data_IF_470222041176
#
_entry.id   IF_470222041176
#
_cell.length_a   1.000
_cell.length_b   1.000
_cell.length_c   1.000
_cell.angle_alpha   90.00
_cell.angle_beta   90.00
_cell.angle_gamma   90.00
#
_symmetry.space_group_name_H-M   'P 1'
#
loop_
_entity.id
_entity.type
_entity.pdbx_description
1 polymer ?
#
# COMPACT_ATOMS: atom_id res chain seq x y z
N UNK A 1 -6.98 -14.25 -22.91
CA UNK A 1 -5.97 -13.48 -23.35
C UNK A 1 -4.77 -13.80 -24.59
N UNK A 2 -4.04 -14.12 -24.21
CA UNK A 2 -2.88 -14.83 -25.34
C UNK A 2 -3.40 -15.13 -26.65
N UNK A 3 -4.39 -16.75 -26.25
CA UNK A 3 -5.20 -16.99 -27.55
C UNK A 3 -6.01 -16.05 -28.04
N UNK A 4 -6.63 -14.97 -27.63
CA UNK A 4 -7.58 -14.03 -28.48
C UNK A 4 -7.01 -12.93 -29.03
N UNK A 5 -5.78 -12.78 -28.55
CA UNK A 5 -4.87 -11.66 -29.29
C UNK A 5 -3.35 -12.35 -29.44
N UNK A 6 -3.16 -12.95 -30.48
CA UNK A 6 -1.51 -13.68 -30.77
C UNK A 6 -0.74 -12.44 -31.33
N UNK A 7 -1.22 -11.86 -31.68
CA UNK A 7 -0.15 -10.51 -31.82
C UNK A 7 -0.15 -9.46 -31.53
N UNK A 8 -0.67 -9.50 -30.18
CA UNK A 8 -0.15 -8.60 -28.90
C UNK A 8 0.61 -8.97 -28.11
N UNK A 9 1.81 -8.24 -27.79
CA UNK A 9 2.82 -8.95 -27.02
C UNK A 9 2.08 -8.75 -25.23
N UNK A 10 1.98 -9.79 -24.47
CA UNK A 10 1.47 -9.64 -23.14
C UNK A 10 2.56 -10.19 -22.03
N UNK A 11 2.44 -9.15 -21.14
CA UNK A 11 3.42 -10.06 -19.84
C UNK A 11 2.54 -9.86 -18.49
N UNK A 12 1.90 -10.77 -18.06
CA UNK A 12 1.49 -10.71 -16.56
C UNK A 12 2.56 -10.90 -15.67
N UNK A 13 2.18 -10.21 -14.48
CA UNK A 13 3.01 -9.80 -13.45
C UNK A 13 1.99 -10.05 -12.02
N UNK A 14 2.75 -11.11 -11.31
CA UNK A 14 1.69 -10.85 -10.03
C UNK A 14 2.38 -9.84 -9.57
N UNK A 15 1.51 -8.72 -8.98
CA UNK A 15 1.82 -7.58 -8.19
C UNK A 15 2.69 -7.55 -7.20
N UNK A 16 1.77 -8.37 -6.03
CA UNK A 16 1.69 -8.98 -4.71
C UNK A 16 1.58 -7.71 -3.85
N UNK A 17 0.34 -7.15 -4.62
CA UNK A 17 0.26 -5.68 -4.18
C UNK A 17 -1.25 -5.64 -3.90
N UNK A 18 -1.56 -4.89 -3.08
CA UNK A 18 -3.46 -4.01 -3.91
C UNK A 18 -3.56 -2.27 -3.57
N UNK A 19 -4.99 -2.08 -3.91
CA UNK A 19 -4.87 -0.70 -3.54
C UNK A 19 -3.91 0.42 -4.24
N UNK A 20 -3.60 1.17 -3.23
CA UNK A 20 -2.70 2.27 -3.36
C UNK A 20 -1.17 1.70 -3.89
N UNK A 21 -0.73 0.54 -3.27
CA UNK A 21 0.51 0.08 -3.58
C UNK A 21 0.58 -0.80 -5.26
N UNK A 22 -0.73 -1.14 -5.67
CA UNK A 22 -0.83 -1.36 -6.82
C UNK A 22 -0.90 -0.53 -7.57
N UNK A 23 -1.24 0.35 -7.00
CA UNK A 23 -1.69 1.89 -7.66
C UNK A 23 -0.37 2.48 -8.15
N UNK A 24 0.76 2.94 -7.62
CA UNK A 24 2.23 3.50 -7.20
C UNK A 24 2.73 2.58 -8.00
N UNK A 25 2.51 1.22 -8.07
CA UNK A 25 3.56 0.40 -9.35
C UNK A 25 2.79 0.90 -10.98
N UNK A 26 1.48 0.85 -11.33
CA UNK A 26 1.19 0.89 -12.30
C UNK A 26 1.77 2.88 -12.73
N UNK A 27 1.25 3.65 -11.74
CA UNK A 27 1.92 4.88 -11.93
C UNK A 27 3.63 4.45 -12.87
N UNK A 28 4.19 4.16 -11.67
CA UNK A 28 5.80 3.97 -12.16
C UNK A 28 6.04 3.36 -13.92
N UNK A 29 5.31 2.48 -14.09
CA UNK A 29 4.71 1.96 -15.42
C UNK A 29 4.54 2.24 -16.49
N UNK A 30 4.06 3.76 -15.89
CA UNK A 30 3.44 4.37 -17.09
C UNK A 30 4.62 5.19 -17.34
N UNK A 31 4.84 5.92 -16.47
CA UNK A 31 6.67 6.65 -16.57
C UNK A 31 7.06 6.11 -17.09
N UNK A 32 7.51 4.92 -16.79
CA UNK A 32 8.63 4.70 -17.66
C UNK A 32 8.36 4.26 -19.01
N UNK A 33 7.09 3.84 -19.29
CA UNK A 33 6.68 3.96 -20.74
C UNK A 33 6.55 5.42 -21.46
N UNK A 34 6.58 6.29 -21.01
CA UNK A 34 6.32 7.49 -21.55
C UNK A 34 8.01 7.69 -21.70
N UNK A 35 8.72 7.39 -20.84
CA UNK A 35 9.72 7.97 -21.06
C UNK A 35 10.95 6.64 -22.08
N UNK A 36 10.07 6.08 -22.88
CA UNK A 36 10.16 5.19 -24.17
C UNK A 36 10.96 3.86 -23.56
N UNK A 37 10.37 3.34 -22.40
CA UNK A 37 11.11 1.92 -22.09
C UNK A 37 10.60 0.95 -23.11
N UNK A 38 11.47 -0.23 -23.63
CA UNK A 38 10.46 -1.16 -24.17
C UNK A 38 9.61 -2.10 -22.66
N UNK A 39 8.88 -3.04 -23.52
CA UNK A 39 7.83 -3.91 -22.33
C UNK A 39 8.88 -4.53 -21.20
N UNK A 40 9.94 -5.11 -22.15
CA UNK A 40 10.21 -6.13 -21.25
C UNK A 40 10.91 -5.64 -20.39
N UNK A 41 11.79 -4.34 -20.30
CA UNK A 41 12.48 -3.45 -19.49
C UNK A 41 11.76 -3.00 -18.34
N UNK A 42 10.44 -2.38 -18.71
CA UNK A 42 9.65 -1.92 -17.52
C UNK A 42 9.47 -3.36 -17.00
N UNK A 43 8.56 -4.29 -17.65
CA UNK A 43 8.11 -5.96 -16.91
C UNK A 43 9.15 -6.43 -15.95
N UNK A 44 10.54 -5.87 -16.23
CA UNK A 44 11.85 -6.71 -15.66
C UNK A 44 12.07 -5.49 -14.36
N UNK A 45 11.80 -4.22 -14.57
CA UNK A 45 11.54 -3.38 -13.10
C UNK A 45 10.26 -3.59 -12.42
N UNK A 46 9.12 -3.57 -13.09
CA UNK A 46 8.04 -3.38 -12.34
C UNK A 46 8.00 -4.87 -11.33
N UNK A 47 8.90 -5.63 -11.67
CA UNK A 47 9.09 -7.18 -11.09
C UNK A 47 10.21 -6.78 -9.93
N UNK A 48 10.85 -5.98 -9.84
CA UNK A 48 11.30 -5.53 -8.68
C UNK A 48 10.84 -4.81 -7.92
N UNK A 49 9.97 -3.59 -8.22
CA UNK A 49 9.74 -2.42 -7.26
C UNK A 49 8.48 -2.82 -7.04
N UNK A 50 7.19 -3.95 -7.35
CA UNK A 50 6.56 -4.58 -6.22
C UNK A 50 6.99 -4.71 -5.23
N UNK A 51 8.39 -5.68 -4.33
CA UNK A 51 8.89 -5.97 -3.46
C UNK A 51 9.27 -5.02 -2.64
N UNK A 52 9.44 -4.06 -3.51
CA UNK A 52 10.07 -2.64 -2.80
C UNK A 52 8.66 -1.43 -2.41
N UNK A 53 7.61 -2.07 -2.94
CA UNK A 53 6.38 -1.36 -2.13
C UNK A 53 6.20 -1.61 -1.08
N UNK A 54 5.35 -1.00 -0.24
CA UNK A 54 4.91 -1.03 0.96
C UNK A 54 4.16 -0.56 1.12
N UNK A 55 2.90 -0.98 1.82
CA UNK A 55 1.99 -0.38 2.72
C UNK A 55 1.77 -0.67 4.38
N UNK A 56 1.69 0.45 4.80
CA UNK A 56 1.74 0.78 6.46
C UNK A 56 0.03 0.79 6.61
N UNK A 57 -0.24 0.20 7.46
CA UNK A 57 -1.96 0.18 7.53
C UNK A 57 -2.69 -0.37 8.65
N UNK A 58 -3.75 -0.32 8.99
CA UNK A 58 -4.97 -0.60 10.25
C UNK A 58 -6.36 -0.76 9.82
N UNK A 59 -6.68 -1.25 10.25
CA UNK A 59 -7.94 -1.65 10.05
C UNK A 59 -9.22 -1.85 11.85
N UNK A 60 -10.03 -1.79 12.05
CA UNK A 60 -11.27 -1.21 13.09
C UNK A 60 -11.07 -2.43 14.27
N UNK A 61 -11.09 -3.92 12.86
CA UNK A 61 -10.53 -5.22 13.99
C UNK A 61 -10.83 -5.92 12.62
N UNK A 62 -9.65 -7.09 13.67
CA UNK A 62 -8.86 -8.45 12.04
C UNK A 62 -10.35 -9.55 12.01
N UNK A 63 -11.94 -8.79 12.46
CA UNK A 63 -13.05 -9.61 11.53
C UNK A 63 -13.55 -9.87 10.32
N UNK A 64 -13.23 -8.47 9.52
CA UNK A 64 -13.52 -8.41 8.16
C UNK A 64 -12.55 -9.19 7.44
N UNK A 65 -11.32 -9.42 8.08
CA UNK A 65 -10.09 -10.34 7.03
C UNK A 65 -10.28 -11.27 7.35
N UNK A 66 -11.18 -11.92 8.21
CA UNK A 66 -11.09 -12.89 9.33
C UNK A 66 -12.14 -13.58 8.42
N UNK A 67 -13.59 -12.88 8.30
CA UNK A 67 -14.26 -13.43 7.78
C UNK A 67 -13.93 -13.64 6.28
N UNK A 68 -13.35 -12.59 5.38
CA UNK A 68 -13.02 -12.35 4.26
C UNK A 68 -12.07 -13.93 4.15
N UNK A 69 -11.17 -14.10 4.80
CA UNK A 69 -10.18 -15.20 4.61
C UNK A 69 -8.57 -14.74 4.23
N UNK A 70 -8.82 -13.21 3.80
CA UNK A 70 -7.47 -12.61 3.80
C UNK A 70 -6.82 -12.63 5.04
N UNK A 71 -6.65 -12.72 6.04
CA UNK A 71 -5.57 -12.23 6.93
C UNK A 71 -4.24 -12.98 7.19
N UNK A 72 -4.39 -13.41 6.33
CA UNK A 72 -3.04 -14.60 6.09
C UNK A 72 -2.78 -15.70 6.89
N UNK A 73 -2.09 -16.78 6.74
CA UNK A 73 -1.90 -17.85 7.43
C UNK A 73 -1.18 -17.39 9.26
N UNK A 74 -1.42 -16.31 9.38
CA UNK A 74 -1.52 -15.78 11.23
C UNK A 74 -2.37 -15.94 11.77
N UNK A 75 -2.81 -16.86 11.96
CA UNK A 75 -3.83 -17.84 13.06
C UNK A 75 -3.27 -17.26 14.59
N UNK A 76 -2.31 -16.24 14.86
CA UNK A 76 -1.99 -16.10 16.01
C UNK A 76 -2.37 -14.88 16.79
N UNK A 77 -3.07 -14.09 16.13
CA UNK A 77 -4.20 -13.06 16.69
C UNK A 77 -5.92 -13.72 16.47
N UNK A 78 -6.59 -14.99 17.20
CA UNK A 78 -7.54 -15.07 17.57
C UNK A 78 -7.62 -14.47 18.66
N UNK A 79 -8.52 -13.23 18.91
CA UNK A 79 -8.77 -12.67 20.19
C UNK A 79 -9.66 -10.89 19.80
N UNK A 80 -11.07 -10.88 20.02
CA UNK A 80 -11.73 -10.13 19.92
C UNK A 80 -11.13 -8.62 21.17
N UNK A 81 -10.25 -8.10 21.14
CA UNK A 81 -9.36 -7.42 22.36
C UNK A 81 -9.93 -5.84 21.96
N UNK A 82 -11.05 -5.50 22.68
CA UNK A 82 -11.37 -4.13 23.08
C UNK A 82 -10.77 -3.12 22.40
N UNK A 83 -10.74 -2.10 21.30
CA UNK A 83 -10.52 -1.39 20.91
C UNK A 83 -8.84 -1.42 20.49
N UNK A 84 -8.43 -2.19 20.31
CA UNK A 84 -7.07 -2.61 19.55
C UNK A 84 -7.10 -2.53 18.29
N UNK A 85 -6.09 -1.68 17.86
CA UNK A 85 -5.52 -1.91 16.30
C UNK A 85 -4.94 -2.39 15.54
N UNK A 86 -4.98 -3.62 14.90
CA UNK A 86 -3.48 -4.38 14.32
C UNK A 86 -3.20 -3.52 13.56
N UNK A 87 -1.50 -3.10 13.44
CA UNK A 87 -0.84 -2.66 12.00
C UNK A 87 -0.42 -3.67 11.68
N UNK A 88 -0.69 -3.83 9.89
CA UNK A 88 -0.47 -4.87 9.47
C UNK A 88 0.73 -4.67 8.48
N UNK A 89 0.75 -5.05 7.92
CA UNK A 89 2.35 -5.12 6.60
C UNK A 89 1.81 -6.45 5.52
N UNK A 90 1.84 -5.98 4.32
CA UNK A 90 2.02 -7.15 3.54
C UNK A 90 3.37 -7.60 2.69
N UNK A 91 3.35 -8.85 2.61
CA UNK A 91 4.55 -9.18 2.12
C UNK A 91 4.52 -11.03 1.72
N UNK A 92 5.11 -10.56 0.60
CA UNK A 92 5.00 -11.98 -0.53
C UNK A 92 3.43 -12.03 -1.19
N UNK A 93 2.84 -11.12 -0.91
CA UNK A 93 1.13 -11.01 -1.26
C UNK A 93 0.11 -11.51 -0.02
N UNK A 94 0.95 -11.98 0.87
CA UNK A 94 -0.28 -11.93 2.58
C UNK A 94 0.17 -10.94 3.54
N UNK A 95 -0.77 -11.22 4.23
CA UNK A 95 -0.79 -9.93 5.35
C UNK A 95 -0.72 -10.42 6.33
N UNK A 96 0.22 -9.42 7.07
CA UNK A 96 0.98 -10.19 8.30
C UNK A 96 0.73 -9.12 9.43
N UNK A 97 0.46 -9.39 10.15
CA UNK A 97 0.25 -8.16 11.61
C UNK A 97 1.40 -8.16 12.52
N UNK A 98 1.75 -6.67 12.34
CA UNK A 98 3.41 -6.21 13.00
C UNK A 98 2.98 -5.83 14.13
N UNK A 99 1.90 -4.90 14.98
CA UNK A 99 1.94 -4.42 16.26
C UNK A 99 0.21 -4.58 16.33
N UNK A 100 0.12 -4.49 17.88
CA UNK A 100 -1.11 -4.19 18.09
C UNK A 100 -1.06 -2.86 18.86
N UNK A 101 -2.36 -2.02 18.73
CA UNK A 101 -1.97 -0.66 19.30
C UNK A 101 -3.12 -0.21 19.76
N UNK A 102 -3.65 0.22 21.07
CA UNK A 102 -5.10 0.45 21.71
C UNK A 102 -5.05 2.06 21.32
N UNK A 103 -6.43 1.88 20.29
CA UNK A 103 -6.89 3.29 20.14
C UNK A 103 -6.82 3.97 18.72
N UNK A 104 -7.18 4.18 17.75
CA UNK A 104 -7.01 4.89 16.48
C UNK A 104 -6.29 6.29 16.69
N UNK A 105 -5.45 7.12 17.27
CA UNK A 105 -4.75 7.73 17.52
C UNK A 105 -3.22 7.33 17.66
N UNK A 106 -2.79 6.36 18.43
CA UNK A 106 -1.92 5.82 18.76
C UNK A 106 -1.51 4.82 16.92
N UNK A 107 -2.47 4.06 16.46
CA UNK A 107 -2.30 3.69 15.18
C UNK A 107 -1.97 4.43 14.38
N UNK A 108 -2.59 5.64 14.21
CA UNK A 108 -2.24 6.60 12.88
C UNK A 108 -0.35 6.89 13.50
N UNK A 109 -0.43 7.01 14.52
CA UNK A 109 1.11 8.07 15.19
C UNK A 109 1.68 6.21 14.98
N UNK A 110 1.37 5.10 15.00
CA UNK A 110 2.62 4.05 14.72
C UNK A 110 2.54 3.94 13.33
N UNK A 111 1.87 4.38 12.21
CA UNK A 111 1.74 4.19 10.68
C UNK A 111 2.74 5.18 10.74
N UNK A 112 2.72 6.41 10.97
CA UNK A 112 3.85 7.27 10.68
C UNK A 112 5.19 6.84 10.82
N UNK A 113 5.70 6.92 12.35
CA UNK A 113 6.51 6.20 12.98
C UNK A 113 7.27 4.89 12.35
N UNK A 114 6.35 4.26 11.59
CA UNK A 114 7.22 2.95 11.11
C UNK A 114 7.41 3.64 9.70
N UNK A 115 6.24 4.39 8.85
CA UNK A 115 6.97 4.82 7.35
C UNK A 115 8.06 5.78 7.45
N UNK A 116 8.63 6.65 8.78
CA UNK A 116 9.88 7.82 8.72
C UNK A 116 10.62 6.69 9.05
N UNK A 117 10.65 5.91 9.93
CA UNK A 117 11.85 4.74 9.85
C UNK A 117 12.59 4.10 8.94
N UNK A 118 11.24 3.51 8.15
CA UNK A 118 11.83 2.76 6.78
C UNK A 118 12.38 3.22 5.68
N UNK A 119 11.97 4.92 5.77
CA UNK A 119 12.21 5.72 4.50
C UNK A 119 13.14 6.39 4.92
N UNK A 120 13.63 7.15 6.06
CA UNK A 120 14.54 8.05 6.99
C UNK A 120 14.43 9.38 6.43
N UNK A 121 15.57 9.33 6.07
CA UNK A 121 15.85 10.67 5.32
C UNK A 121 16.01 11.00 3.65
N UNK A 122 15.40 9.48 3.03
CA UNK A 122 15.15 9.84 1.35
C UNK A 122 13.68 9.95 0.82
N UNK A 123 13.23 10.92 1.36
CA UNK A 123 11.61 11.25 1.14
C UNK A 123 11.69 11.45 -0.40
N UNK A 124 12.67 12.40 -0.84
CA UNK A 124 12.61 12.61 -2.01
C UNK A 124 12.72 11.82 -3.06
N UNK A 125 12.84 10.34 -2.70
CA UNK A 125 13.35 9.11 -3.30
C UNK A 125 12.18 8.30 -3.54
N UNK A 126 11.07 8.92 -2.50
CA UNK A 126 9.83 7.81 -2.89
C UNK A 126 8.11 8.72 -3.35
N UNK A 127 7.65 7.72 -4.11
CA UNK A 127 5.90 8.31 -4.64
C UNK A 127 5.23 7.94 -2.99
N UNK A 128 4.60 8.30 -2.87
CA UNK A 128 3.13 8.35 -1.64
C UNK A 128 1.84 8.61 -2.18
N UNK A 129 1.20 7.89 -1.15
CA UNK A 129 -0.25 7.64 -1.17
C UNK A 129 -1.19 7.53 -0.44
N UNK A 130 -2.10 8.29 0.01
CA UNK A 130 -2.76 7.78 1.44
C UNK A 130 -4.21 7.37 1.08
N UNK A 131 -4.81 6.13 1.89
CA UNK A 131 -5.99 5.77 1.57
C UNK A 131 -7.04 5.41 3.00
N UNK A 132 -8.28 5.42 2.67
CA UNK A 132 -9.24 5.02 3.55
C UNK A 132 -10.46 4.04 3.35
N UNK A 133 -11.38 3.55 4.06
CA UNK A 133 -12.49 2.68 3.70
C UNK A 133 -13.79 3.68 3.84
N UNK A 134 -14.65 4.27 4.56
CA UNK A 134 -15.99 4.46 4.26
C UNK A 134 -16.21 6.02 4.48
N UNK A 135 -15.72 5.85 6.18
CA UNK A 135 -15.91 7.47 6.53
C UNK A 135 -14.77 8.55 6.72
N UNK A 136 -14.15 9.10 5.57
CA UNK A 136 -13.08 10.25 6.46
C UNK A 136 -13.31 10.50 8.02
N UNK A 137 -12.12 10.29 8.82
CA UNK A 137 -11.85 10.73 10.20
C UNK A 137 -11.09 11.98 9.96
N UNK A 138 -11.49 12.57 10.81
CA UNK A 138 -10.19 13.99 10.78
C UNK A 138 -9.02 13.66 11.61
N UNK A 139 -8.72 12.72 12.16
CA UNK A 139 -7.61 12.18 12.79
C UNK A 139 -6.48 11.92 11.15
N UNK A 140 -7.30 11.51 10.17
CA UNK A 140 -6.41 11.55 9.09
C UNK A 140 -5.87 12.85 8.26
N UNK A 141 -6.35 13.68 9.03
CA UNK A 141 -5.27 14.81 8.60
C UNK A 141 -3.98 15.23 9.59
N UNK A 142 -4.17 14.41 10.48
CA UNK A 142 -2.97 14.61 11.45
C UNK A 142 -1.79 13.65 10.53
N UNK A 143 -2.00 12.74 9.68
CA UNK A 143 -1.19 12.43 8.19
C UNK A 143 -0.73 13.59 6.95
N UNK A 144 -1.91 14.08 7.06
CA UNK A 144 -1.61 14.77 5.92
C UNK A 144 -0.95 16.32 6.24
N UNK A 145 -1.23 16.71 7.55
CA UNK A 145 -0.63 17.39 8.21
C UNK A 145 0.98 17.39 8.64
N UNK A 146 1.63 15.83 8.80
CA UNK A 146 2.81 15.63 9.56
C UNK A 146 3.21 15.41 7.94
N UNK A 147 2.87 14.88 6.87
CA UNK A 147 3.72 14.83 5.66
C UNK A 147 3.57 16.30 4.85
N UNK A 148 3.07 17.53 5.52
CA UNK A 148 2.78 18.41 4.65
C UNK A 148 3.87 19.43 3.92
N UNK A 149 4.84 19.43 4.78
CA UNK A 149 5.97 19.88 4.54
C UNK A 149 7.14 18.72 3.82
N UNK A 150 6.83 17.78 3.65
CA UNK A 150 7.64 16.82 3.21
C UNK A 150 7.99 16.40 1.91
N UNK A 151 9.14 15.82 1.54
CA UNK A 151 9.90 15.88 0.24
C UNK A 151 9.44 14.67 -0.93
N UNK A 152 8.25 14.03 0.05
CA UNK A 152 7.10 13.15 -0.99
C UNK A 152 6.86 13.65 -1.95
N UNK A 153 6.75 12.74 -3.26
CA UNK A 153 6.39 13.11 -4.24
C UNK A 153 4.46 12.24 -3.98
N UNK A 154 3.14 13.36 -3.80
CA UNK A 154 1.92 12.43 -3.71
C UNK A 154 1.52 12.76 -5.15
N UNK A 155 1.05 11.22 -5.89
CA UNK A 155 0.18 10.74 -6.40
C UNK A 155 -1.09 11.32 -6.44
N UNK A 156 -1.42 11.10 -5.41
CA UNK A 156 -2.93 11.66 -4.93
C UNK A 156 -2.87 11.56 -3.34
N UNK A 157 -3.21 12.77 -2.87
CA UNK A 157 -3.30 13.51 -1.45
C UNK A 157 -4.06 12.08 -0.43
N UNK A 158 -5.21 12.04 -0.98
CA UNK A 158 -6.22 11.10 -0.36
C UNK A 158 -7.08 10.14 -1.34
N UNK A 159 -7.54 8.97 -0.92
CA UNK A 159 -8.55 8.35 -1.44
C UNK A 159 -9.20 7.66 -1.05
N UNK A 160 -10.48 7.13 -1.46
CA UNK A 160 -11.48 6.26 -0.71
C UNK A 160 -11.02 4.87 -1.72
N UNK A 161 -10.82 3.99 -1.37
CA UNK A 161 -10.49 2.20 -1.35
C UNK A 161 -12.22 2.44 -2.08
N UNK A 162 -11.80 0.88 -3.16
CA UNK A 162 -13.21 0.26 -3.38
C UNK A 162 -13.81 -0.85 -2.59
N UNK A 163 -15.34 -1.00 -3.06
CA UNK A 163 -15.61 -1.96 -2.39
C UNK A 163 -15.46 -3.40 -2.05
N UNK A 164 -14.53 -3.69 -3.20
CA UNK A 164 -13.78 -5.05 -2.61
C UNK A 164 -12.86 -5.30 -2.22
N UNK A 165 -12.47 -4.15 -1.86
CA UNK A 165 -11.06 -3.77 -0.57
C UNK A 165 -11.58 -3.94 0.78
N UNK A 166 -13.05 -3.04 0.43
CA UNK A 166 -13.45 -2.47 1.49
C UNK A 166 -14.54 -3.85 2.36
N UNK A 167 -14.92 -4.74 1.78
CA UNK A 167 -15.83 -5.60 1.47
C UNK A 167 -14.53 -6.95 2.72
N UNK A 168 -13.52 -6.54 2.44
CA UNK A 168 -12.37 -7.51 3.20
C UNK A 168 -12.04 -6.73 4.62
N UNK A 169 -11.71 -5.38 4.52
CA UNK A 169 -10.97 -4.39 5.24
C UNK A 169 -11.94 -3.48 6.28
N UNK A 170 -13.21 -4.30 6.48
CA UNK A 170 -14.25 -3.55 7.06
C UNK A 170 -13.90 -1.68 6.35
N UNK A 171 -14.75 -0.78 7.30
CA UNK A 171 -15.27 0.76 7.14
C UNK A 171 -14.10 1.56 8.22
N UNK A 172 -12.95 0.83 8.71
CA UNK A 172 -12.41 1.73 9.07
C UNK A 172 -10.64 1.80 8.64
N UNK A 173 -10.47 0.77 8.29
CA UNK A 173 -9.26 0.93 7.17
C UNK A 173 -8.59 2.49 6.79
N UNK A 174 -7.30 2.80 7.34
CA UNK A 174 -6.83 3.87 7.05
C UNK A 174 -4.94 3.16 6.77
N UNK A 175 -4.54 3.54 6.11
CA UNK A 175 -3.16 3.15 5.25
C UNK A 175 -2.35 4.61 4.86
N UNK A 176 -0.96 4.02 4.46
CA UNK A 176 0.09 4.43 3.46
C UNK A 176 0.74 3.80 2.94
N UNK A 177 0.87 4.33 1.42
CA UNK A 177 1.14 3.33 0.34
C UNK A 177 2.69 4.17 -0.21
N UNK A 178 3.81 3.76 0.14
CA UNK A 178 4.91 4.30 -0.36
C UNK A 178 5.77 3.34 -1.54
N UNK A 179 6.13 4.17 -2.45
CA UNK A 179 7.24 3.03 -3.35
C UNK A 179 8.49 3.87 -4.31
N UNK A 180 9.78 3.31 -3.88
CA UNK A 180 10.81 3.93 -3.96
C UNK A 180 10.62 4.44 -5.80
N UNK A 181 10.98 5.61 -5.84
CA UNK A 181 11.13 5.91 -7.52
C UNK A 181 11.76 5.29 -8.32
N UNK A 182 11.77 4.75 -9.19
CA UNK A 182 12.84 4.23 -10.26
C UNK A 182 13.04 5.50 -11.72
N UNK A 183 14.05 5.43 -11.80
CA UNK A 183 15.00 6.53 -12.47
C UNK A 183 16.01 5.51 -13.60
N UNK A 184 15.91 6.31 -14.51
CA UNK A 184 16.67 5.87 -15.69
C UNK A 184 18.07 6.08 -15.73
N UNK A 185 18.74 6.41 -14.15
CA UNK A 185 19.52 6.45 -13.61
C UNK A 185 20.08 4.93 -12.72
N UNK A 186 19.20 4.21 -12.81
CA UNK A 186 18.93 2.65 -11.86
C UNK A 186 19.11 1.48 -12.59
N UNK A 187 19.78 2.20 -14.08
CA UNK A 187 20.05 1.28 -15.23
C UNK A 187 21.34 0.29 -14.78
#
# INVERSE_FOLDING_TARGET
MKEKYPERKIITIDSLQATGGMGLIVYQAQLMLEAGYAIEENASIVEKIKHETVINWTVGSLDFLQHGGRIGKSAALAGTIFNVKPIICMKEGELFPVENVRGTKKAIKAIIDKTDREIKDHESDYYMTMFYADAYNPIMDTIAEHYSESKYSFIKSMSRIGVTIGSHTGPHLIALAYSKKYTCYDR
#
